data_IF_855238383400
#
_entry.id   IF_855238383400
#
_cell.length_a   1.000
_cell.length_b   1.000
_cell.length_c   1.000
_cell.angle_alpha   90.00
_cell.angle_beta   90.00
_cell.angle_gamma   90.00
#
_symmetry.space_group_name_H-M   'P 1'
#
loop_
_entity.id
_entity.type
_entity.pdbx_description
1 polymer ?
#
# COMPACT_ATOMS: atom_id res chain seq x y z
N UNK A 1 -19.65 -9.63 -3.21
CA UNK A 1 -19.46 -10.39 -2.97
C UNK A 1 -17.55 -10.62 -2.62
N UNK A 2 -16.72 -9.83 -3.91
CA UNK A 2 -15.46 -10.16 -3.61
C UNK A 2 -14.81 -9.35 -2.02
N UNK A 3 -15.00 -7.90 -2.52
CA UNK A 3 -14.26 -6.92 -1.31
C UNK A 3 -14.43 -7.60 0.13
N UNK A 4 -15.37 -7.95 0.79
CA UNK A 4 -15.89 -8.00 2.15
C UNK A 4 -15.39 -9.24 2.73
N UNK A 5 -14.84 -10.41 1.77
CA UNK A 5 -13.51 -11.32 1.77
C UNK A 5 -12.38 -11.13 2.18
N UNK A 6 -12.06 -10.14 1.46
CA UNK A 6 -10.54 -9.61 1.61
C UNK A 6 -10.26 -9.65 3.06
N UNK A 7 -11.02 -8.75 3.83
CA UNK A 7 -10.95 -7.58 4.83
C UNK A 7 -11.21 -8.77 6.00
N UNK A 8 -11.82 -9.91 5.40
CA UNK A 8 -12.50 -10.53 6.70
C UNK A 8 -11.30 -11.77 7.90
N UNK A 9 -10.19 -11.92 6.84
CA UNK A 9 -8.98 -12.40 6.97
C UNK A 9 -7.58 -12.14 7.09
N UNK A 10 -7.40 -10.85 6.74
CA UNK A 10 -6.37 -9.92 6.81
C UNK A 10 -6.65 -8.50 6.84
N UNK A 11 -7.39 -8.48 7.99
CA UNK A 11 -7.83 -7.02 8.48
C UNK A 11 -6.81 -6.46 9.35
N UNK A 12 -7.47 -5.20 9.81
CA UNK A 12 -6.66 -4.14 10.14
C UNK A 12 -5.22 -4.81 11.31
N UNK A 13 -5.48 -6.00 12.00
CA UNK A 13 -4.27 -6.53 13.05
C UNK A 13 -3.41 -7.16 11.76
N UNK A 14 -4.06 -8.20 10.52
CA UNK A 14 -2.87 -8.78 10.29
C UNK A 14 -1.61 -7.40 9.40
N UNK A 15 -2.02 -6.32 9.36
CA UNK A 15 -1.38 -5.12 8.72
C UNK A 15 -0.41 -4.92 10.44
N UNK A 16 -1.20 -4.63 11.21
CA UNK A 16 -0.26 -4.73 12.34
C UNK A 16 0.83 -5.49 12.72
N UNK A 17 0.32 -7.03 12.74
CA UNK A 17 1.54 -7.69 12.96
C UNK A 17 2.24 -8.03 12.17
N UNK A 18 2.01 -7.80 11.05
CA UNK A 18 2.86 -7.83 10.00
C UNK A 18 3.97 -6.74 9.28
N UNK A 19 3.24 -5.76 9.79
CA UNK A 19 3.74 -4.10 8.92
C UNK A 19 4.45 -3.40 10.01
N UNK A 20 3.25 -3.32 11.12
CA UNK A 20 3.82 -2.27 12.23
C UNK A 20 2.70 -0.92 11.96
N UNK A 21 2.50 0.12 12.55
CA UNK A 21 1.95 0.80 12.72
C UNK A 21 2.68 2.37 13.65
N UNK A 22 4.05 2.14 13.64
CA UNK A 22 4.46 3.26 14.58
C UNK A 22 5.21 4.17 13.52
N UNK A 23 5.80 5.01 13.67
CA UNK A 23 6.22 6.12 13.20
C UNK A 23 7.81 6.27 13.35
N UNK A 24 8.86 5.75 12.25
CA UNK A 24 9.92 5.83 12.24
C UNK A 24 11.09 6.56 12.47
N UNK A 25 10.66 7.60 12.58
CA UNK A 25 12.24 8.65 12.74
C UNK A 25 12.85 8.73 11.90
N UNK A 26 12.24 7.83 10.45
CA UNK A 26 13.81 7.78 9.44
C UNK A 26 13.02 8.46 8.34
N UNK A 27 13.71 8.69 7.32
CA UNK A 27 13.03 8.72 6.15
C UNK A 27 12.79 7.65 5.43
N UNK A 28 11.47 8.17 4.13
CA UNK A 28 10.47 7.03 4.05
C UNK A 28 11.39 5.69 3.41
N UNK A 29 12.29 6.18 2.64
CA UNK A 29 12.89 5.31 1.96
C UNK A 29 14.49 4.39 2.57
N UNK A 30 14.51 4.73 4.27
CA UNK A 30 15.76 3.85 4.87
C UNK A 30 15.85 2.83 4.52
N UNK A 31 17.40 2.24 4.28
CA UNK A 31 17.30 0.94 4.46
C UNK A 31 18.28 0.79 5.96
N UNK A 32 17.38 -0.47 6.68
CA UNK A 32 18.29 -0.56 8.20
C UNK A 32 18.67 -1.88 8.06
N UNK A 33 20.40 -1.64 7.97
CA UNK A 33 21.04 -2.83 7.72
C UNK A 33 21.18 -3.41 9.09
N UNK A 34 20.79 -3.28 10.53
CA UNK A 34 20.78 -3.70 11.54
C UNK A 34 20.12 -5.37 11.76
N UNK A 35 20.67 -6.29 11.64
CA UNK A 35 19.49 -7.57 11.76
C UNK A 35 18.95 -7.34 12.97
N UNK A 36 19.19 -6.92 13.83
CA UNK A 36 18.00 -6.52 14.75
C UNK A 36 16.60 -5.60 14.59
N UNK A 37 16.90 -4.88 13.59
CA UNK A 37 16.05 -3.62 13.11
C UNK A 37 14.75 -4.10 12.30
N UNK A 38 14.84 -5.44 11.57
CA UNK A 38 14.33 -6.08 10.32
C UNK A 38 12.79 -6.69 11.35
N UNK A 39 12.30 -6.10 12.23
CA UNK A 39 10.98 -6.69 12.78
C UNK A 39 9.81 -5.90 12.38
N UNK A 40 8.52 -6.49 12.55
CA UNK A 40 7.35 -5.81 11.53
C UNK A 40 6.98 -4.28 12.71
N UNK A 41 7.37 -4.22 14.02
CA UNK A 41 7.13 -3.09 14.74
C UNK A 41 8.40 -1.98 14.35
N UNK A 42 9.20 -2.06 13.59
CA UNK A 42 9.88 -0.82 13.01
C UNK A 42 9.56 -0.30 11.65
N UNK A 43 8.66 -1.19 11.07
CA UNK A 43 7.83 -0.29 9.69
C UNK A 43 6.25 -0.21 9.87
N UNK A 44 5.49 0.81 8.62
CA UNK A 44 4.65 1.06 9.11
C UNK A 44 4.28 1.06 7.34
N UNK A 45 3.34 0.58 6.59
CA UNK A 45 2.72 1.81 5.42
C UNK A 45 3.16 2.15 4.56
N UNK A 46 4.00 3.79 5.36
CA UNK A 46 4.12 4.59 4.39
C UNK A 46 5.43 5.02 4.31
N UNK A 47 6.62 3.52 4.36
CA UNK A 47 7.86 3.66 4.40
C UNK A 47 8.05 2.61 2.93
N UNK A 48 9.11 2.68 2.64
CA UNK A 48 8.76 1.56 1.06
C UNK A 48 8.66 0.45 1.62
N UNK A 49 9.60 -0.29 2.79
CA UNK A 49 9.57 -1.37 3.02
C UNK A 49 8.27 -1.90 3.89
N UNK A 50 7.49 -1.16 4.44
CA UNK A 50 6.25 -1.74 4.42
C UNK A 50 4.95 -1.92 3.46
N UNK A 51 5.42 -0.70 2.56
CA UNK A 51 4.44 -0.67 1.16
C UNK A 51 5.13 -1.56 0.22
N UNK A 52 6.12 -2.17 0.26
CA UNK A 52 6.65 -3.36 -0.64
C UNK A 52 6.02 -5.05 0.35
N UNK A 53 6.11 -4.96 1.21
CA UNK A 53 5.34 -6.07 1.80
C UNK A 53 3.49 -5.78 1.86
N UNK A 54 2.92 -4.90 1.85
CA UNK A 54 1.54 -4.69 1.83
C UNK A 54 0.62 -4.95 0.72
N UNK A 55 2.01 -5.34 -0.70
CA UNK A 55 1.64 -5.60 -1.94
C UNK A 55 1.97 -7.34 -1.54
N UNK A 56 2.71 -7.84 -0.72
CA UNK A 56 2.50 -9.45 -0.86
C UNK A 56 1.25 -9.65 0.34
N UNK A 57 0.34 -8.74 0.89
CA UNK A 57 -0.78 -9.01 0.92
C UNK A 57 -2.35 -9.00 0.38
N UNK A 58 -2.08 -8.08 -0.47
CA UNK A 58 -2.51 -8.23 -1.42
C UNK A 58 -3.67 -9.26 -2.25
N UNK A 59 -4.97 -9.76 -2.36
CA UNK A 59 -5.74 -11.16 -2.97
C UNK A 59 -5.13 -11.30 -4.09
N UNK A 60 -5.01 -12.14 -4.66
CA UNK A 60 -4.89 -12.49 -6.14
C UNK A 60 -3.76 -13.60 -6.31
N UNK A 61 -4.17 -14.83 -7.68
CA UNK A 61 -3.02 -16.01 -7.51
C UNK A 61 -1.91 -15.23 -8.42
N UNK A 62 -1.82 -14.35 -8.77
CA UNK A 62 -0.94 -13.57 -9.66
C UNK A 62 -0.54 -12.30 -9.16
N UNK A 63 0.81 -11.59 -8.94
CA UNK A 63 0.84 -10.13 -8.82
C UNK A 63 0.03 -8.87 -9.81
N UNK A 64 -0.27 -9.98 -10.86
CA UNK A 64 -1.00 -9.00 -11.88
C UNK A 64 -2.03 -8.91 -11.49
N UNK A 65 -2.78 -9.83 -11.11
CA UNK A 65 -4.20 -9.87 -10.24
C UNK A 65 -4.36 -8.80 -8.90
N UNK A 66 -3.74 -9.36 -8.31
CA UNK A 66 -3.06 -8.28 -6.98
C UNK A 66 -3.38 -6.59 -7.48
N UNK A 67 -2.60 -6.55 -8.34
CA UNK A 67 -2.61 -5.11 -8.62
C UNK A 67 -4.05 -4.71 -9.33
N UNK A 68 -4.69 -5.68 -10.59
CA UNK A 68 -5.55 -5.01 -11.24
C UNK A 68 -6.52 -4.63 -9.99
N UNK A 69 -6.72 -5.41 -8.98
CA UNK A 69 -7.97 -5.15 -7.85
C UNK A 69 -7.28 -4.01 -6.96
N UNK A 70 -6.36 -3.78 -6.38
CA UNK A 70 -5.67 -2.56 -6.88
C UNK A 70 -6.35 -1.23 -6.70
N UNK A 71 -6.02 -1.31 -8.38
CA UNK A 71 -6.04 -0.51 -9.35
C UNK A 71 -7.44 -0.04 -9.58
N UNK A 72 -8.55 -0.86 -9.14
CA UNK A 72 -9.88 -0.75 -9.49
C UNK A 72 -10.61 -0.54 -8.05
N UNK A 73 -9.98 -0.70 -6.70
CA UNK A 73 -10.42 0.24 -5.80
C UNK A 73 -10.46 1.76 -5.56
N UNK A 74 -8.77 1.67 -6.28
CA UNK A 74 -9.01 3.00 -6.63
C UNK A 74 -9.97 3.74 -7.94
N UNK A 75 -9.51 3.24 -8.33
CA UNK A 75 -10.84 3.99 -9.87
C UNK A 75 -12.43 3.77 -9.23
N UNK A 76 -12.76 2.80 -8.31
CA UNK A 76 -14.31 2.85 -7.71
C UNK A 76 -13.96 4.28 -6.53
N UNK A 77 -12.70 4.56 -5.72
CA UNK A 77 -13.03 5.56 -4.56
C UNK A 77 -12.56 6.84 -5.36
N UNK A 78 -12.31 6.80 -6.33
CA UNK A 78 -12.26 8.12 -6.89
C UNK A 78 -13.37 8.84 -8.05
N UNK A 79 -14.20 7.51 -8.26
CA UNK A 79 -14.98 8.05 -9.18
C UNK A 79 -14.71 8.25 -10.63
N UNK A 80 -13.47 7.30 -11.07
CA UNK A 80 -12.84 7.23 -11.86
C UNK A 80 -12.47 6.65 -12.36
N UNK A 81 -12.88 5.56 -13.48
CA UNK A 81 -12.50 4.45 -14.67
C UNK A 81 -11.28 4.71 -15.33
N UNK A 82 -10.88 5.77 -15.71
CA UNK A 82 -9.74 6.30 -16.78
C UNK A 82 -8.46 6.35 -15.97
N UNK A 83 -8.60 6.08 -14.40
CA UNK A 83 -7.60 5.69 -13.69
C UNK A 83 -6.86 5.01 -14.27
N UNK A 84 -4.91 5.06 -14.52
CA UNK A 84 -4.04 4.09 -14.60
C UNK A 84 -2.64 4.47 -14.56
N UNK A 85 -1.67 3.06 -15.03
CA UNK A 85 -0.56 3.79 -14.51
C UNK A 85 0.33 4.42 -15.84
N UNK A 86 0.79 5.47 -15.22
CA UNK A 86 1.84 6.26 -16.03
C UNK A 86 3.19 5.21 -16.22
N UNK A 87 3.05 4.79 -17.46
CA UNK A 87 4.01 4.17 -18.25
C UNK A 87 5.40 4.40 -18.39
N UNK A 88 5.16 5.39 -18.25
CA UNK A 88 7.01 6.17 -18.36
C UNK A 88 7.73 6.23 -16.78
N UNK A 89 6.46 6.36 -16.15
CA UNK A 89 6.86 6.68 -14.31
C UNK A 89 7.39 4.98 -13.99
N UNK A 90 6.65 4.50 -14.41
CA UNK A 90 6.65 2.91 -13.70
C UNK A 90 7.85 2.06 -14.47
N UNK A 91 7.77 2.25 -15.93
CA UNK A 91 9.27 1.80 -16.56
C UNK A 91 10.97 2.56 -16.18
N UNK A 92 10.25 3.75 -15.90
CA UNK A 92 11.37 4.65 -14.54
C UNK A 92 11.38 3.84 -13.34
N UNK A 93 10.92 3.87 -12.54
CA UNK A 93 11.24 2.75 -11.57
C UNK A 93 11.52 1.67 -10.98
N UNK A 94 10.64 0.42 -12.36
CA UNK A 94 11.74 -0.45 -12.43
C UNK A 94 13.32 -0.71 -12.95
N UNK A 95 13.62 0.51 -14.15
CA UNK A 95 14.83 0.27 -14.47
C UNK A 95 15.79 0.80 -13.03
N UNK A 96 15.30 2.05 -12.44
CA UNK A 96 16.14 2.82 -11.95
C UNK A 96 15.79 2.02 -9.71
N UNK A 97 15.23 1.98 -9.60
CA UNK A 97 14.66 1.33 -8.20
C UNK A 97 15.89 0.15 -7.41
N UNK A 98 16.84 0.56 -7.87
CA UNK A 98 17.98 -0.37 -7.06
C UNK A 98 17.73 -0.58 -5.79
N UNK A 99 17.76 0.94 -5.09
CA UNK A 99 17.18 0.78 -3.48
C UNK A 99 16.22 0.28 -2.92
N UNK A 100 15.14 -0.02 -3.82
CA UNK A 100 13.48 -0.95 -3.28
C UNK A 100 14.12 -2.37 -3.60
N UNK A 101 14.96 -2.80 -4.52
CA UNK A 101 15.59 -4.20 -5.10
C UNK A 101 16.29 -4.47 -3.25
N UNK A 102 17.14 -3.84 -3.52
CA UNK A 102 17.70 -4.08 -2.11
C UNK A 102 17.15 -4.15 -0.69
N UNK A 103 16.03 -3.05 -0.50
CA UNK A 103 15.33 -3.49 0.63
C UNK A 103 14.46 -4.70 0.41
N UNK A 104 13.79 -5.25 -0.65
CA UNK A 104 13.00 -6.25 -0.86
C UNK A 104 14.14 -7.61 -1.30
N UNK A 105 15.09 -7.70 -1.57
CA UNK A 105 16.00 -8.21 -1.32
C UNK A 105 16.05 -9.17 0.92
N UNK A 106 16.54 -7.95 1.33
CA UNK A 106 16.51 -8.22 2.47
C UNK A 106 15.45 -8.62 3.67
N UNK A 107 14.33 -7.72 3.19
CA UNK A 107 12.95 -8.22 3.54
C UNK A 107 12.46 -9.82 3.45
N UNK A 108 12.97 -10.49 2.28
CA UNK A 108 13.08 -11.27 1.93
C UNK A 108 14.09 -12.45 2.71
N UNK A 109 15.03 -11.78 2.50
CA UNK A 109 16.28 -12.51 3.67
C UNK A 109 16.12 -12.73 5.00
N UNK A 110 15.25 -11.71 5.70
CA UNK A 110 14.78 -12.23 7.04
C UNK A 110 13.32 -12.72 7.31
N UNK A 111 12.80 -13.91 5.76
CA UNK A 111 11.70 -14.10 6.01
C UNK A 111 10.49 -13.84 6.24
N UNK A 112 10.25 -11.86 5.89
CA UNK A 112 9.44 -11.42 5.85
C UNK A 112 8.17 -11.95 4.78
N UNK A 113 8.84 -12.21 3.62
CA UNK A 113 7.60 -13.00 2.50
C UNK A 113 8.49 -14.19 1.42
N UNK A 114 7.84 -14.57 0.96
CA UNK A 114 8.63 -16.21 0.31
C UNK A 114 8.33 -16.16 -1.30
N UNK A 115 7.66 -15.00 -1.65
CA UNK A 115 7.27 -14.83 -3.20
C UNK A 115 8.52 -14.39 -3.80
N UNK A 116 8.54 -14.37 -5.08
CA UNK A 116 9.64 -14.00 -5.98
C UNK A 116 9.68 -12.30 -5.51
N UNK A 117 11.09 -11.75 -5.65
CA UNK A 117 11.40 -10.49 -5.20
C UNK A 117 10.87 -9.70 -6.08
N UNK A 118 10.64 -9.77 -7.74
CA UNK A 118 10.74 -8.72 -8.88
C UNK A 118 9.38 -8.82 -9.42
N UNK A 119 8.41 -10.11 -8.42
CA UNK A 119 7.30 -10.30 -8.88
C UNK A 119 6.12 -8.82 -7.99
N UNK A 120 6.99 -9.22 -6.26
CA UNK A 120 6.62 -8.05 -5.34
C UNK A 120 6.58 -6.80 -5.55
N UNK A 121 7.94 -6.43 -6.09
CA UNK A 121 8.30 -5.10 -7.05
C UNK A 121 7.71 -4.84 -8.10
N UNK A 122 7.18 -5.50 -9.32
CA UNK A 122 6.05 -5.07 -10.20
C UNK A 122 5.19 -5.12 -9.70
N UNK A 123 4.41 -5.24 -8.72
CA UNK A 123 2.73 -4.74 -8.11
C UNK A 123 3.32 -3.54 -7.56
N UNK A 124 4.34 -3.38 -7.09
CA UNK A 124 4.84 -2.21 -6.04
C UNK A 124 4.97 -1.09 -6.85
N UNK A 125 5.76 -0.99 -8.22
CA UNK A 125 6.47 -0.03 -9.09
C UNK A 125 5.08 -0.04 -9.97
N UNK A 126 4.39 -0.74 -9.87
CA UNK A 126 3.10 -0.35 -10.70
C UNK A 126 2.29 0.73 -9.89
N UNK A 127 2.12 -0.04 -8.40
CA UNK A 127 0.94 0.64 -7.50
C UNK A 127 1.70 2.54 -7.46
N UNK A 128 3.21 2.32 -7.03
CA UNK A 128 3.60 3.82 -7.46
C UNK A 128 3.79 4.36 -8.25
N UNK A 129 3.65 3.92 -9.67
CA UNK A 129 3.33 4.81 -10.82
C UNK A 129 1.50 5.34 -11.38
N UNK A 130 0.73 4.87 -10.36
CA UNK A 130 -0.92 5.40 -10.63
C UNK A 130 -0.52 6.98 -10.92
N UNK A 131 -1.53 7.40 -11.91
CA UNK A 131 -1.62 8.62 -11.99
C UNK A 131 -3.11 9.00 -11.76
N UNK A 132 -3.09 9.96 -11.00
CA UNK A 132 -4.20 10.72 -10.66
C UNK A 132 -4.37 12.18 -10.60
N UNK A 133 -5.45 12.41 -10.44
CA UNK A 133 -5.57 14.40 -10.65
C UNK A 133 -5.90 14.72 -9.33
N UNK A 134 -5.83 16.01 -8.65
CA UNK A 134 -6.22 16.54 -7.45
C UNK A 134 -7.76 15.77 -7.61
N UNK A 135 -8.79 15.85 -8.14
CA UNK A 135 -10.43 15.84 -8.04
C UNK A 135 -10.22 14.27 -7.51
N UNK A 136 -9.34 13.41 -8.12
CA UNK A 136 -9.48 12.01 -7.78
C UNK A 136 -8.98 11.81 -6.55
N UNK A 137 -8.07 12.30 -6.08
CA UNK A 137 -6.99 12.56 -4.73
C UNK A 137 -8.40 13.52 -3.87
N UNK A 138 -9.14 13.84 -4.25
CA UNK A 138 -10.57 14.47 -3.30
C UNK A 138 -11.59 13.55 -2.97
N UNK A 139 -11.48 13.25 -3.87
CA UNK A 139 -12.81 11.52 -3.48
C UNK A 139 -12.51 10.28 -2.74
N UNK A 140 -11.15 10.14 -3.08
CA UNK A 140 -10.34 9.09 -2.30
C UNK A 140 -10.86 9.96 -0.71
N UNK A 141 -10.43 11.15 -0.51
CA UNK A 141 -9.57 11.50 0.70
C UNK A 141 -11.61 11.70 1.21
N UNK A 142 -12.62 12.32 0.59
CA UNK A 142 -14.10 11.87 1.13
C UNK A 142 -14.15 10.42 1.38
N UNK A 143 -13.77 9.22 0.47
CA UNK A 143 -14.47 8.37 1.11
C UNK A 143 -13.76 7.66 2.46
N UNK A 144 -12.17 8.03 2.74
CA UNK A 144 -11.85 7.62 4.08
C UNK A 144 -12.50 8.27 4.98
N UNK A 145 -12.67 9.85 5.01
CA UNK A 145 -13.27 11.21 6.05
C UNK A 145 -14.85 10.59 6.17
N UNK A 146 -15.53 10.48 5.72
CA UNK A 146 -17.07 9.58 5.29
C UNK A 146 -16.88 8.25 5.58
N UNK A 147 -16.17 7.50 6.36
CA UNK A 147 -16.31 6.17 7.25
C UNK A 147 -16.12 5.20 6.46
N UNK A 148 -15.48 5.26 4.97
CA UNK A 148 -15.60 4.30 3.74
C UNK A 148 -16.67 4.28 3.14
N UNK A 149 -17.49 5.36 2.85
CA UNK A 149 -18.71 5.28 1.93
C UNK A 149 -18.50 6.37 0.96
N UNK A 150 -19.06 6.04 -0.30
CA UNK A 150 -19.08 6.95 -1.43
C UNK A 150 -20.11 8.23 -0.90
N UNK A 151 -18.86 8.96 -1.55
CA UNK A 151 -19.67 10.20 -1.52
C UNK A 151 -21.47 10.93 -1.64
N UNK A 152 -21.34 10.32 -2.96
CA UNK A 152 -23.18 10.80 -4.32
C UNK A 152 -23.82 9.23 -3.56
N UNK A 153 -23.39 8.45 -2.70
CA UNK A 153 -24.79 7.40 -3.01
C UNK A 153 -24.59 6.48 -1.54
N UNK A 154 -24.03 6.95 -0.47
CA UNK A 154 -23.70 5.94 0.44
C UNK A 154 -23.49 4.81 0.71
N UNK A 155 -23.07 3.90 -0.80
CA UNK A 155 -22.67 3.13 -0.52
C UNK A 155 -21.18 2.53 -0.55
N UNK A 156 -21.31 1.25 0.66
CA UNK A 156 -20.21 1.27 1.61
C UNK A 156 -19.10 0.55 0.84
N UNK A 157 -17.71 0.60 0.62
CA UNK A 157 -16.51 0.59 0.14
C UNK A 157 -15.94 -0.66 0.49
N UNK A 158 -15.91 -0.06 2.00
CA UNK A 158 -15.39 -0.99 3.41
C UNK A 158 -15.55 -0.48 4.64
N UNK A 159 -15.27 -1.31 5.77
CA UNK A 159 -15.53 -0.88 7.14
C UNK A 159 -15.43 0.25 7.55
N UNK A 160 -15.75 0.64 8.74
CA UNK A 160 -15.84 2.13 9.30
C UNK A 160 -14.51 1.83 9.87
N UNK A 161 -14.34 1.18 10.60
CA UNK A 161 -12.87 0.88 11.45
C UNK A 161 -11.70 0.69 10.61
N UNK A 162 -11.52 0.18 9.26
CA UNK A 162 -10.68 0.17 8.45
C UNK A 162 -10.54 2.01 7.69
N UNK A 163 -11.49 2.52 7.60
CA UNK A 163 -11.42 4.18 7.75
C UNK A 163 -10.41 4.74 8.62
N UNK A 164 -11.04 4.79 9.91
CA UNK A 164 -10.33 5.26 11.04
C UNK A 164 -8.68 4.71 11.42
N UNK A 165 -8.59 3.20 10.90
CA UNK A 165 -7.02 2.55 10.98
C UNK A 165 -6.31 3.33 10.11
N UNK A 166 -6.76 3.46 8.60
CA UNK A 166 -6.25 4.45 7.58
C UNK A 166 -5.73 5.84 8.13
N UNK A 167 -6.67 6.45 8.48
CA UNK A 167 -6.63 7.75 8.71
C UNK A 167 -5.78 8.25 9.86
N UNK A 168 -6.07 6.95 11.00
CA UNK A 168 -4.61 7.17 12.13
C UNK A 168 -3.63 6.97 11.50
N UNK A 169 -2.72 6.14 10.98
CA UNK A 169 -1.83 5.32 10.07
C UNK A 169 -1.54 7.03 9.28
N UNK A 170 -2.03 7.72 8.62
CA UNK A 170 -1.98 8.98 7.63
C UNK A 170 -1.38 10.11 8.43
N UNK A 171 -2.16 9.88 9.99
CA UNK A 171 -1.71 11.03 11.09
C UNK A 171 -0.75 11.22 11.63
N UNK A 172 -0.13 9.46 11.81
CA UNK A 172 1.06 9.31 12.94
C UNK A 172 2.44 9.16 12.00
N UNK A 173 1.82 8.67 10.66
CA UNK A 173 3.30 8.25 10.15
C UNK A 173 3.60 9.11 8.43
N UNK A 174 2.09 10.09 7.91
CA UNK A 174 2.30 10.60 6.97
C UNK A 174 3.23 11.69 7.25
N UNK A 175 3.47 12.84 6.14
CA UNK A 175 4.47 13.62 5.87
C UNK A 175 5.87 13.44 6.68
N UNK A 176 6.61 12.96 6.49
CA UNK A 176 7.76 12.38 7.00
C UNK A 176 8.96 13.25 6.51
N UNK A 177 8.72 14.15 5.97
CA UNK A 177 9.45 15.55 5.28
C UNK A 177 9.36 17.08 5.82
N UNK A 178 7.97 16.85 6.60
CA UNK A 178 7.06 18.31 6.79
C UNK A 178 7.67 18.93 7.91
#
# INVERSE_FOLDING_TARGET
RGLGDVYKRQGVEAVRTRIGVEATGKPFDAINVSDKSLVPEHFNPMVNAGAILLCTMLKGDSYSERFARLLELIRQLADNPEIDVDEAVFRSERETGFKNRALAYLLKAHGLFKDAVEDVLECYFRACSIRVCSRDLAYIGMALANHGRKFKTEERFFPAEYARFVNAVLMICGMYDG
#
